data_IF_348724192898
#
_entry.id   IF_348724192898
#
_cell.length_a   1.000
_cell.length_b   1.000
_cell.length_c   1.000
_cell.angle_alpha   90.00
_cell.angle_beta   90.00
_cell.angle_gamma   90.00
#
_symmetry.space_group_name_H-M   'P 1'
#
loop_
_entity.id
_entity.type
_entity.pdbx_description
1 polymer ?
#
# COMPACT_ATOMS: atom_id res chain seq x y z
N UNK A 1 -42.93 -23.87 -6.43
CA UNK A 1 -42.35 -22.60 -7.82
C UNK A 1 -40.92 -22.16 -7.20
N UNK A 2 -40.00 -22.53 -8.12
CA UNK A 2 -38.90 -22.11 -7.48
C UNK A 2 -38.54 -20.38 -8.29
N UNK A 3 -38.45 -19.68 -7.00
CA UNK A 3 -38.16 -18.44 -7.61
C UNK A 3 -36.33 -18.28 -7.39
N UNK A 4 -35.81 -18.38 -8.87
CA UNK A 4 -34.68 -17.90 -8.89
C UNK A 4 -34.16 -16.66 -8.34
N UNK A 5 -33.17 -16.56 -7.51
CA UNK A 5 -32.90 -15.45 -7.22
C UNK A 5 -32.02 -14.92 -8.02
N UNK A 6 -31.68 -14.26 -8.65
CA UNK A 6 -31.25 -13.54 -10.26
C UNK A 6 -29.78 -13.01 -9.63
N UNK A 7 -28.81 -14.34 -9.63
CA UNK A 7 -27.65 -13.55 -9.57
C UNK A 7 -27.35 -12.45 -9.90
N UNK A 8 -27.32 -11.06 -9.42
CA UNK A 8 -26.96 -10.11 -9.96
C UNK A 8 -25.15 -10.15 -10.10
N UNK A 9 -24.82 -9.88 -11.17
CA UNK A 9 -23.40 -9.93 -11.67
C UNK A 9 -23.10 -8.33 -11.48
N UNK A 10 -23.19 -7.82 -10.17
CA UNK A 10 -23.08 -6.30 -9.59
C UNK A 10 -21.69 -5.96 -10.17
N UNK A 11 -21.62 -5.96 -11.23
CA UNK A 11 -20.56 -4.82 -12.22
C UNK A 11 -20.55 -3.27 -11.75
N UNK A 12 -19.47 -2.85 -11.01
CA UNK A 12 -19.93 -1.83 -10.77
C UNK A 12 -19.36 -0.86 -12.24
N UNK A 13 -20.41 0.12 -11.95
CA UNK A 13 -20.28 1.60 -13.17
C UNK A 13 -18.85 2.02 -13.67
N UNK A 14 -18.73 1.28 -14.65
CA UNK A 14 -17.25 1.61 -14.94
C UNK A 14 -16.42 3.12 -15.06
N UNK A 15 -17.31 4.30 -15.00
CA UNK A 15 -16.78 5.64 -14.16
C UNK A 15 -16.65 5.90 -12.68
N UNK A 16 -16.68 4.70 -12.45
CA UNK A 16 -16.33 4.76 -10.72
C UNK A 16 -15.13 3.57 -10.05
N UNK A 17 -14.58 3.30 -11.48
CA UNK A 17 -13.51 1.97 -11.11
C UNK A 17 -12.27 2.60 -10.48
N UNK A 18 -11.31 3.66 -11.45
CA UNK A 18 -10.60 4.22 -10.68
C UNK A 18 -10.27 4.71 -9.55
N UNK A 19 -11.54 5.33 -9.35
CA UNK A 19 -12.05 5.56 -7.51
C UNK A 19 -11.84 5.08 -6.61
N UNK A 20 -13.00 3.95 -7.04
CA UNK A 20 -12.73 2.57 -6.09
C UNK A 20 -12.03 2.15 -5.65
N UNK A 21 -10.47 2.23 -6.99
CA UNK A 21 -9.45 1.23 -6.62
C UNK A 21 -8.67 2.26 -5.95
N UNK A 22 -8.74 3.59 -5.95
CA UNK A 22 -7.37 4.61 -5.49
C UNK A 22 -8.09 4.48 -3.92
N UNK A 23 -9.32 4.55 -3.64
CA UNK A 23 -9.79 4.59 -2.36
C UNK A 23 -9.53 2.91 -1.71
N UNK A 24 -9.39 2.01 -2.43
CA UNK A 24 -9.14 0.61 -1.47
C UNK A 24 -7.48 0.32 -1.39
N UNK A 25 -6.61 1.05 -2.09
CA UNK A 25 -5.25 0.81 -2.76
C UNK A 25 -5.14 1.90 -1.26
N UNK A 26 -5.23 3.10 -0.95
CA UNK A 26 -5.03 3.90 -0.11
C UNK A 26 -5.81 3.80 1.50
N UNK A 27 -6.25 3.07 1.35
CA UNK A 27 -7.58 2.37 2.98
C UNK A 27 -8.16 3.71 3.48
N UNK A 28 -8.16 4.73 2.97
CA UNK A 28 -8.93 5.90 3.27
C UNK A 28 -8.70 7.34 2.62
N UNK A 29 -10.03 7.52 2.26
CA UNK A 29 -9.27 9.42 1.93
C UNK A 29 -9.88 10.30 3.09
N UNK A 30 -9.54 11.47 3.26
CA UNK A 30 -9.71 12.80 3.97
C UNK A 30 -10.10 13.63 3.10
N UNK A 31 -11.42 14.60 4.14
CA UNK A 31 -11.94 15.51 4.06
C UNK A 31 -13.36 15.21 3.75
N UNK A 32 -14.29 16.62 3.85
CA UNK A 32 -16.05 16.57 3.59
C UNK A 32 -16.38 16.85 2.14
N UNK A 33 -16.11 16.00 0.97
CA UNK A 33 -16.61 16.30 0.49
C UNK A 33 -17.85 15.07 -0.37
N UNK A 34 -19.07 15.36 0.77
CA UNK A 34 -20.00 14.60 0.68
C UNK A 34 -20.37 14.42 -0.88
N UNK A 35 -20.22 15.54 -1.81
CA UNK A 35 -20.38 15.82 -3.33
C UNK A 35 -19.73 14.84 -4.55
N UNK A 36 -18.34 14.73 -3.60
CA UNK A 36 -17.48 14.66 -4.67
C UNK A 36 -17.19 12.65 -4.29
N UNK A 37 -17.61 12.46 -3.36
CA UNK A 37 -17.53 10.86 -2.68
C UNK A 37 -18.93 10.18 -3.16
N UNK A 38 -20.20 11.47 -3.41
CA UNK A 38 -21.44 10.73 -3.45
C UNK A 38 -21.71 9.53 -4.35
N UNK A 39 -20.98 9.30 -5.18
CA UNK A 39 -21.22 8.21 -6.76
C UNK A 39 -20.74 7.24 -5.48
N UNK A 40 -19.88 6.78 -4.85
CA UNK A 40 -19.04 5.87 -4.28
C UNK A 40 -20.19 5.23 -3.14
N UNK A 41 -20.78 6.32 -2.16
CA UNK A 41 -21.34 6.00 -1.02
C UNK A 41 -23.05 5.65 -2.09
N UNK A 42 -23.26 6.17 -2.64
CA UNK A 42 -24.90 5.82 -3.23
C UNK A 42 -24.51 4.53 -4.01
N UNK A 43 -23.77 4.07 -4.19
CA UNK A 43 -23.19 2.81 -5.19
C UNK A 43 -22.91 1.46 -3.65
N UNK A 44 -22.72 1.81 -2.56
CA UNK A 44 -22.33 1.01 -1.12
C UNK A 44 -21.07 0.52 -1.60
N UNK A 45 -20.39 1.57 -1.78
CA UNK A 45 -18.68 1.21 -2.27
C UNK A 45 -17.80 2.11 -1.18
N UNK A 46 -18.36 3.06 -0.45
CA UNK A 46 -17.59 3.83 -0.01
C UNK A 46 -18.66 4.30 1.23
N UNK A 47 -17.65 4.08 2.85
CA UNK A 47 -18.94 4.76 3.92
C UNK A 47 -18.34 5.74 4.39
N UNK A 48 -18.78 7.11 4.84
CA UNK A 48 -18.46 8.30 5.48
C UNK A 48 -18.01 8.06 7.68
N UNK A 49 -17.02 8.35 7.96
CA UNK A 49 -17.03 8.37 9.14
C UNK A 49 -16.19 9.65 9.49
N UNK A 50 -17.07 10.56 10.23
CA UNK A 50 -16.71 12.17 10.19
C UNK A 50 -16.02 12.64 9.14
N UNK A 51 -14.72 13.24 9.19
CA UNK A 51 -13.68 13.35 8.52
C UNK A 51 -13.34 12.61 7.24
N UNK A 52 -13.65 11.16 7.65
CA UNK A 52 -12.80 10.15 6.46
C UNK A 52 -14.09 9.25 5.67
N UNK A 53 -13.11 8.66 4.42
CA UNK A 53 -14.36 8.09 3.74
C UNK A 53 -13.51 7.15 3.08
N UNK A 54 -14.03 5.55 3.90
CA UNK A 54 -13.56 4.42 4.08
C UNK A 54 -14.08 3.44 2.75
N UNK A 55 -13.57 2.21 2.15
CA UNK A 55 -13.99 1.42 1.09
C UNK A 55 -15.04 0.44 2.01
N UNK A 56 -15.95 -0.31 1.47
CA UNK A 56 -16.86 -1.34 2.17
C UNK A 56 -16.01 -2.63 1.42
N UNK A 57 -16.52 -3.41 2.13
CA UNK A 57 -16.27 -4.63 1.84
C UNK A 57 -16.10 -5.16 0.33
N UNK A 58 -17.45 -4.32 -0.14
CA UNK A 58 -17.85 -4.42 -1.49
C UNK A 58 -16.83 -3.63 -2.62
N UNK A 59 -16.44 -2.57 -2.26
CA UNK A 59 -15.57 -2.16 -2.83
C UNK A 59 -13.95 -2.40 -2.77
N UNK A 60 -13.92 -3.71 -1.83
CA UNK A 60 -12.70 -4.24 -1.47
C UNK A 60 -12.61 -5.46 -2.81
N UNK A 61 -13.76 -6.44 -2.30
CA UNK A 61 -13.63 -7.19 -3.80
C UNK A 61 -13.91 -6.54 -4.67
N UNK A 62 -14.48 -5.27 -5.36
CA UNK A 62 -14.13 -4.93 -6.64
C UNK A 62 -13.32 -4.59 -7.09
N UNK A 63 -12.35 -3.99 -6.39
CA UNK A 63 -10.87 -3.80 -6.73
C UNK A 63 -10.19 -5.29 -6.14
N UNK A 64 -10.13 -6.37 -5.71
CA UNK A 64 -9.49 -7.70 -5.63
C UNK A 64 -9.97 -7.54 -7.36
N UNK A 65 -11.22 -7.77 -7.67
CA UNK A 65 -11.47 -8.82 -9.20
C UNK A 65 -11.18 -8.04 -10.38
N UNK A 66 -10.89 -5.99 -10.25
CA UNK A 66 -10.66 -5.66 -11.16
C UNK A 66 -8.77 -5.54 -11.49
N UNK A 67 -8.01 -5.77 -9.93
CA UNK A 67 -6.70 -5.25 -10.38
C UNK A 67 -6.22 -7.46 -10.53
N UNK A 68 -7.11 -7.84 -9.86
CA UNK A 68 -6.09 -9.45 -10.72
C UNK A 68 -6.26 -10.36 -11.52
N UNK A 69 -4.48 -10.44 -11.95
CA UNK A 69 -4.35 -10.85 -13.09
C UNK A 69 -4.60 -12.42 -13.35
N UNK A 70 -4.73 -13.08 -14.41
CA UNK A 70 -4.89 -14.24 -14.44
C UNK A 70 -4.33 -15.38 -13.73
N UNK A 71 -5.07 -16.18 -12.86
CA UNK A 71 -4.20 -17.21 -12.57
C UNK A 71 -3.26 -18.02 -12.97
N UNK A 72 -2.00 -18.32 -12.64
CA UNK A 72 -1.70 -19.46 -13.30
C UNK A 72 -0.76 -18.87 -14.66
N UNK A 73 -1.03 -17.60 -15.11
CA UNK A 73 -0.11 -17.03 -16.02
C UNK A 73 1.12 -16.28 -16.02
N UNK A 74 1.52 -16.04 -17.02
CA UNK A 74 3.41 -15.69 -16.83
C UNK A 74 3.32 -14.39 -16.53
N UNK A 75 2.48 -13.75 -16.45
CA UNK A 75 2.39 -12.44 -15.51
C UNK A 75 2.03 -12.44 -13.75
N UNK A 76 1.21 -13.22 -13.90
CA UNK A 76 1.51 -13.95 -12.11
C UNK A 76 3.04 -13.94 -11.31
N UNK A 77 3.19 -15.02 -12.04
CA UNK A 77 4.60 -15.74 -12.01
C UNK A 77 5.93 -14.28 -12.07
N UNK A 78 5.49 -13.41 -12.72
CA UNK A 78 6.46 -12.36 -12.94
C UNK A 78 6.45 -11.32 -11.35
N UNK A 79 5.07 -11.30 -11.70
CA UNK A 79 4.93 -10.38 -10.35
C UNK A 79 4.72 -10.92 -9.04
N UNK A 80 4.61 -12.57 -9.26
CA UNK A 80 5.16 -13.13 -7.43
C UNK A 80 6.45 -12.72 -7.14
N UNK A 81 7.25 -13.14 -8.40
CA UNK A 81 9.20 -12.82 -7.93
C UNK A 81 9.15 -11.47 -7.52
N UNK A 82 8.38 -10.55 -7.90
CA UNK A 82 8.63 -9.20 -7.38
C UNK A 82 8.34 -9.16 -6.30
N UNK A 83 7.16 -9.57 -5.50
CA UNK A 83 6.54 -9.23 -4.46
C UNK A 83 7.23 -10.57 -3.58
N UNK A 84 8.10 -11.38 -3.82
CA UNK A 84 8.85 -12.19 -3.01
C UNK A 84 10.00 -11.24 -2.60
N UNK A 85 10.67 -10.82 -3.45
CA UNK A 85 11.89 -9.66 -3.49
C UNK A 85 11.52 -8.21 -2.95
N UNK A 86 10.09 -8.20 -2.50
CA UNK A 86 9.58 -6.93 -2.29
C UNK A 86 9.48 -7.41 -0.39
N UNK A 87 9.44 -8.41 -0.14
CA UNK A 87 9.32 -8.75 1.51
C UNK A 87 9.79 -8.78 2.39
N UNK A 88 11.34 -9.18 2.31
CA UNK A 88 12.57 -8.81 2.91
C UNK A 88 12.49 -7.20 3.04
N UNK A 89 12.38 -6.29 2.15
CA UNK A 89 12.69 -4.91 2.21
C UNK A 89 11.51 -4.11 2.97
N UNK A 90 10.05 -5.00 2.73
CA UNK A 90 8.82 -4.64 3.24
C UNK A 90 9.05 -4.53 4.94
N UNK A 91 9.85 -5.96 5.03
CA UNK A 91 10.27 -5.57 7.21
C UNK A 91 10.84 -4.85 6.88
N UNK A 92 12.12 -4.20 6.86
CA UNK A 92 13.18 -3.22 7.24
C UNK A 92 12.49 -1.74 7.18
N UNK A 93 11.45 -1.47 5.76
CA UNK A 93 10.62 -0.59 5.95
C UNK A 93 10.13 0.01 7.08
N UNK A 94 9.42 -1.25 7.97
CA UNK A 94 8.20 -1.09 9.27
C UNK A 94 9.49 -0.90 10.08
N UNK A 95 10.90 -1.39 10.56
CA UNK A 95 11.48 -1.41 11.29
C UNK A 95 11.85 0.12 11.41
N UNK A 96 12.54 0.69 10.67
CA UNK A 96 12.92 1.62 10.13
C UNK A 96 11.37 3.34 10.66
N UNK A 97 10.26 2.48 10.09
CA UNK A 97 9.26 3.40 10.51
C UNK A 97 8.86 3.67 12.14
N UNK A 98 9.19 2.13 12.92
CA UNK A 98 8.98 2.30 13.93
C UNK A 98 9.56 2.88 15.05
N UNK A 99 11.34 2.63 14.24
CA UNK A 99 12.26 4.09 14.98
C UNK A 99 12.02 5.15 14.92
N UNK A 100 11.40 5.48 13.96
CA UNK A 100 11.51 7.06 13.81
C UNK A 100 10.41 7.62 14.53
N UNK A 101 9.78 6.44 15.04
CA UNK A 101 8.25 7.00 15.54
C UNK A 101 9.16 6.63 17.27
N UNK A 102 9.51 5.45 17.29
CA UNK A 102 9.44 5.20 18.86
C UNK A 102 11.09 5.08 19.19
N UNK A 103 11.86 5.21 20.50
CA UNK A 103 12.83 4.91 20.93
C UNK A 103 12.87 3.30 21.56
N UNK A 104 13.86 2.84 21.26
CA UNK A 104 13.99 1.63 21.77
C UNK A 104 13.39 0.42 22.89
N UNK A 105 13.19 1.72 24.28
CA UNK A 105 12.56 1.77 25.03
C UNK A 105 11.08 1.42 25.52
N UNK A 106 11.02 2.00 23.53
CA UNK A 106 8.92 2.21 23.46
C UNK A 106 8.09 3.23 23.55
N UNK A 107 9.15 4.40 24.63
CA UNK A 107 8.63 5.96 24.11
C UNK A 107 8.63 6.93 23.06
N UNK A 108 7.71 7.52 22.79
CA UNK A 108 8.29 8.24 21.67
C UNK A 108 9.28 8.73 21.10
N UNK A 109 9.92 8.85 19.92
CA UNK A 109 10.93 9.71 19.74
C UNK A 109 10.62 10.92 19.58
N UNK A 110 11.28 11.92 20.13
CA UNK A 110 10.83 13.36 20.34
C UNK A 110 12.08 13.95 19.50
N UNK A 111 12.33 13.45 18.90
CA UNK A 111 13.90 13.94 17.57
C UNK A 111 14.68 14.89 18.06
N UNK A 112 14.84 14.88 19.62
CA UNK A 112 16.09 15.80 20.49
C UNK A 112 17.53 15.49 19.90
N UNK A 113 17.54 14.04 19.56
CA UNK A 113 18.75 13.90 18.84
C UNK A 113 19.19 13.15 17.84
N UNK A 114 19.72 14.30 17.71
CA UNK A 114 20.42 14.02 15.71
C UNK A 114 21.02 13.09 15.43
N UNK A 115 21.49 12.13 16.25
CA UNK A 115 23.15 11.07 15.42
C UNK A 115 21.95 10.03 15.70
N UNK A 116 20.78 9.98 16.67
CA UNK A 116 19.97 8.91 16.16
C UNK A 116 19.11 9.11 14.92
N UNK A 117 18.30 9.69 14.80
CA UNK A 117 18.03 10.17 13.66
C UNK A 117 18.43 10.14 12.11
N UNK A 118 20.09 10.34 12.27
CA UNK A 118 20.43 10.34 11.18
C UNK A 118 20.57 8.77 10.85
N UNK A 119 20.81 7.64 12.13
CA UNK A 119 21.08 6.50 12.02
C UNK A 119 19.96 5.73 11.07
N UNK A 120 18.39 6.44 11.89
CA UNK A 120 17.31 5.73 11.39
C UNK A 120 17.44 6.27 9.66
N UNK A 121 17.51 7.77 9.47
CA UNK A 121 17.62 7.75 8.04
C UNK A 121 19.05 7.19 6.85
N UNK A 122 19.93 6.65 8.09
CA UNK A 122 20.50 5.94 7.33
C UNK A 122 20.30 4.75 6.28
N UNK A 123 19.17 3.92 7.36
CA UNK A 123 18.56 2.68 7.28
C UNK A 123 17.44 2.74 6.07
N UNK A 124 17.14 3.93 6.19
CA UNK A 124 15.78 4.24 5.11
C UNK A 124 16.30 4.71 3.67
N UNK A 125 17.90 4.97 3.79
CA UNK A 125 18.36 5.38 2.17
C UNK A 125 18.77 3.51 2.17
N UNK A 126 19.07 2.79 2.69
CA UNK A 126 19.39 1.38 1.97
C UNK A 126 18.04 0.60 1.60
N UNK A 127 16.95 1.01 2.65
CA UNK A 127 15.43 0.62 2.37
C UNK A 127 15.62 1.16 0.62
N UNK A 128 15.80 1.82 0.68
CA UNK A 128 15.34 2.85 -1.02
C UNK A 128 15.81 2.43 -2.30
N UNK A 129 17.42 2.75 -1.74
CA UNK A 129 18.04 1.80 -2.45
C UNK A 129 17.44 0.53 -3.17
N UNK A 130 17.49 -0.65 -1.94
CA UNK A 130 16.59 -1.87 -2.12
C UNK A 130 15.94 -1.90 -3.10
N UNK A 131 14.65 -1.17 -2.62
CA UNK A 131 13.66 -0.97 -3.16
C UNK A 131 13.40 -0.91 -4.99
N UNK A 132 14.29 0.35 -5.14
CA UNK A 132 14.11 0.40 -6.48
C UNK A 132 14.49 -0.78 -7.73
N UNK A 133 15.14 -1.41 -7.54
CA UNK A 133 15.23 -2.55 -8.67
C UNK A 133 13.90 -3.37 -8.95
N UNK A 134 13.22 -3.31 -7.73
CA UNK A 134 12.18 -4.16 -7.68
C UNK A 134 10.85 -3.27 -8.47
N UNK A 135 11.19 -2.08 -8.25
CA UNK A 135 9.89 -1.35 -8.72
C UNK A 135 10.20 -1.12 -10.36
N UNK A 136 11.53 -0.93 -10.67
CA UNK A 136 11.80 -0.94 -12.26
C UNK A 136 11.82 -2.14 -12.96
N UNK A 137 11.54 -3.10 -12.12
CA UNK A 137 10.88 -4.46 -12.54
C UNK A 137 9.41 -4.50 -12.77
N UNK A 138 8.67 -4.36 -11.69
CA UNK A 138 7.24 -4.03 -11.64
C UNK A 138 6.58 -2.92 -12.91
N UNK A 139 7.20 -1.74 -12.84
CA UNK A 139 6.78 -1.14 -14.03
C UNK A 139 6.44 -1.69 -15.20
N UNK A 140 7.88 -2.53 -15.69
CA UNK A 140 7.28 -3.49 -16.90
C UNK A 140 6.03 -4.07 -17.05
N UNK A 141 5.31 -4.77 -15.74
CA UNK A 141 4.54 -5.72 -15.52
C UNK A 141 3.33 -5.40 -15.53
N UNK A 142 3.18 -3.57 -14.55
CA UNK A 142 2.08 -3.29 -14.07
C UNK A 142 1.83 -1.78 -14.64
N UNK A 143 0.81 -1.45 -15.34
CA UNK A 143 1.57 -0.44 -16.06
C UNK A 143 0.41 0.95 -14.69
N UNK A 144 1.07 1.98 -15.13
CA UNK A 144 0.95 2.87 -14.23
C UNK A 144 1.73 2.90 -12.68
N UNK A 145 2.48 1.88 -12.41
CA UNK A 145 2.83 1.12 -11.27
C UNK A 145 4.30 1.85 -11.02
N UNK A 146 4.86 2.97 -11.92
CA UNK A 146 5.78 4.01 -11.50
C UNK A 146 5.32 5.18 -11.29
N UNK A 147 4.60 5.31 -10.51
CA UNK A 147 4.30 6.23 -9.72
C UNK A 147 4.42 6.18 -8.48
N UNK A 148 5.01 4.53 -7.67
CA UNK A 148 5.22 4.53 -6.43
C UNK A 148 7.07 4.58 -6.59
N UNK A 149 7.75 4.54 -7.54
CA UNK A 149 8.90 5.17 -7.43
C UNK A 149 8.69 6.84 -7.56
N UNK A 150 8.02 7.42 -8.05
CA UNK A 150 7.80 8.62 -8.35
C UNK A 150 7.82 9.58 -6.97
N UNK A 151 6.57 8.72 -6.18
CA UNK A 151 6.09 9.05 -4.90
C UNK A 151 6.98 8.66 -3.91
N UNK A 152 7.61 7.81 -3.57
CA UNK A 152 8.78 6.94 -2.81
C UNK A 152 9.80 8.21 -2.64
N UNK A 153 9.99 8.99 -3.79
CA UNK A 153 11.32 9.71 -4.53
C UNK A 153 10.61 11.22 -3.59
N UNK A 154 9.51 11.43 -3.96
CA UNK A 154 8.83 12.48 -3.49
C UNK A 154 8.71 12.65 -1.99
N UNK A 155 8.38 11.79 -1.26
CA UNK A 155 8.13 11.93 0.01
C UNK A 155 9.65 11.81 0.76
N UNK A 156 10.86 11.03 -0.03
CA UNK A 156 12.07 10.95 0.71
C UNK A 156 12.65 12.62 0.62
N UNK A 157 12.77 13.18 -0.75
CA UNK A 157 12.98 14.22 -1.00
C UNK A 157 12.45 15.71 -0.02
N UNK A 158 11.16 15.18 0.58
CA UNK A 158 10.88 16.43 1.46
C UNK A 158 10.86 16.12 2.62
N UNK A 159 11.32 14.84 3.39
CA UNK A 159 11.84 14.25 4.27
C UNK A 159 12.80 14.84 4.37
N UNK A 160 13.68 14.92 3.66
CA UNK A 160 15.23 15.47 3.87
C UNK A 160 15.49 17.06 3.56
N UNK A 161 14.25 17.58 2.69
CA UNK A 161 13.89 18.97 3.44
C UNK A 161 13.94 19.40 4.90
N UNK A 162 13.30 18.61 5.86
CA UNK A 162 13.29 18.83 7.06
C UNK A 162 11.55 18.81 7.55
N UNK A 163 10.73 18.03 6.60
CA UNK A 163 9.73 17.65 6.57
C UNK A 163 8.75 16.63 7.63
N UNK A 164 9.74 16.17 8.40
CA UNK A 164 9.83 14.87 9.69
C UNK A 164 8.51 14.45 9.13
N UNK A 165 7.36 14.38 9.14
CA UNK A 165 6.34 13.80 9.06
C UNK A 165 6.02 13.35 7.55
N UNK A 166 7.14 13.53 6.72
CA UNK A 166 6.99 12.73 5.36
C UNK A 166 7.22 11.46 5.41
N UNK A 167 8.24 11.30 6.57
CA UNK A 167 8.87 9.68 6.62
C UNK A 167 7.44 8.67 6.97
N UNK A 168 6.28 8.72 7.88
CA UNK A 168 5.89 7.91 8.93
C UNK A 168 4.44 8.34 8.88
N UNK A 169 4.22 10.05 8.53
CA UNK A 169 2.49 10.74 8.76
C UNK A 169 1.62 9.99 7.88
N UNK A 170 0.46 8.99 8.36
CA UNK A 170 -1.02 8.80 7.79
C UNK A 170 -1.59 10.07 7.32
N UNK A 171 -0.88 11.36 7.15
CA UNK A 171 -1.75 12.35 7.23
C UNK A 171 -1.42 12.95 5.74
N UNK A 172 -0.61 12.11 5.18
CA UNK A 172 0.15 12.92 3.84
C UNK A 172 0.38 11.57 3.16
N UNK A 173 0.82 11.60 2.06
CA UNK A 173 1.43 10.97 0.82
C UNK A 173 3.02 10.70 1.37
N UNK A 174 3.08 10.37 2.71
CA UNK A 174 4.32 10.04 3.77
C UNK A 174 4.98 8.53 2.85
N UNK A 175 6.46 8.54 3.06
CA UNK A 175 6.57 7.28 2.29
C UNK A 175 6.08 6.25 2.74
N UNK A 176 5.97 6.20 4.27
CA UNK A 176 5.13 5.00 4.76
C UNK A 176 3.63 4.53 4.10
N UNK A 177 2.99 5.32 3.67
CA UNK A 177 1.72 5.67 3.40
C UNK A 177 1.88 5.10 1.47
N UNK A 178 2.69 5.47 0.70
CA UNK A 178 3.23 5.13 -0.51
C UNK A 178 3.19 4.16 -0.31
N UNK A 179 4.42 3.13 0.63
CA UNK A 179 4.85 1.87 0.64
C UNK A 179 3.52 1.01 0.78
N UNK A 180 2.77 1.12 1.92
CA UNK A 180 1.53 0.55 2.07
C UNK A 180 0.61 0.60 0.65
N UNK A 181 0.58 1.77 0.46
CA UNK A 181 -0.36 1.10 -1.23
C UNK A 181 0.20 0.47 -2.25
N UNK A 182 1.71 0.47 -2.06
CA UNK A 182 1.94 -0.24 -3.11
C UNK A 182 1.85 -1.90 -2.82
N UNK A 183 2.34 -2.01 -1.37
CA UNK A 183 2.03 -3.53 -0.66
C UNK A 183 0.38 -4.02 -1.12
N UNK A 184 -0.40 -3.01 -0.80
CA UNK A 184 -1.81 -3.35 -1.28
C UNK A 184 -2.17 -3.91 -2.39
N UNK A 185 -1.76 -3.27 -3.54
CA UNK A 185 -1.93 -3.46 -4.78
C UNK A 185 -1.23 -4.84 -4.93
N UNK A 186 0.39 -4.69 -4.70
CA UNK A 186 0.71 -6.18 -4.99
C UNK A 186 -0.34 -7.47 -4.36
N UNK A 187 -0.71 -7.21 -3.20
CA UNK A 187 -1.66 -8.23 -2.79
C UNK A 187 -2.93 -8.65 -3.42
N UNK A 188 -3.75 -7.25 -3.57
CA UNK A 188 -4.79 -7.37 -4.63
C UNK A 188 -4.31 -8.26 -6.06
N UNK A 189 -3.27 -8.13 -6.33
CA UNK A 189 -2.99 -8.32 -7.92
C UNK A 189 -2.59 -9.95 -7.49
N UNK A 190 -2.12 -10.25 -7.14
CA UNK A 190 -1.55 -11.51 -7.22
C UNK A 190 -2.63 -12.64 -6.47
N UNK A 191 -3.60 -11.94 -5.55
CA UNK A 191 -5.04 -12.58 -4.74
C UNK A 191 -4.61 -13.57 -3.60
N UNK A 192 -3.47 -12.45 -2.79
CA UNK A 192 -2.70 -12.95 -1.74
C UNK A 192 -3.76 -12.37 -0.47
N UNK A 193 -4.36 -13.33 0.76
CA UNK A 193 -4.52 -13.32 1.69
C UNK A 193 -3.54 -12.37 2.45
N UNK A 194 -3.64 -11.94 3.72
CA UNK A 194 -3.11 -10.96 4.82
C UNK A 194 -2.46 -12.13 5.69
N UNK A 195 -3.14 -13.30 5.48
CA UNK A 195 -2.31 -14.17 6.57
C UNK A 195 -1.34 -15.00 5.42
N UNK A 196 -1.22 -15.31 4.39
CA UNK A 196 -0.67 -15.97 3.35
C UNK A 196 0.80 -14.65 3.19
N UNK A 197 0.30 -13.51 3.36
CA UNK A 197 1.69 -12.52 3.11
C UNK A 197 2.29 -12.84 4.25
N UNK A 198 2.25 -12.67 5.26
CA UNK A 198 2.62 -13.15 6.77
C UNK A 198 3.39 -14.30 6.24
N UNK A 199 2.61 -14.92 6.40
CA UNK A 199 3.39 -16.85 5.84
C UNK A 199 4.54 -16.71 5.33
N UNK A 200 4.78 -15.79 3.79
CA UNK A 200 5.40 -15.41 3.18
C UNK A 200 7.22 -14.88 3.53
N UNK A 201 6.49 -13.99 4.28
CA UNK A 201 7.23 -12.94 4.66
C UNK A 201 8.45 -13.41 5.57
N UNK A 202 7.53 -13.74 6.69
CA UNK A 202 8.41 -15.05 7.58
C UNK A 202 8.87 -15.66 6.90
N UNK A 203 8.69 -16.76 5.94
CA UNK A 203 9.57 -17.60 5.36
C UNK A 203 10.72 -17.20 4.71
N UNK A 204 10.38 -15.98 4.19
CA UNK A 204 11.92 -15.53 3.41
C UNK A 204 12.60 -14.95 3.81
N UNK A 205 12.17 -14.11 5.37
CA UNK A 205 13.39 -13.59 6.46
C UNK A 205 14.10 -14.14 7.23
N UNK A 206 13.42 -15.84 7.29
CA UNK A 206 14.38 -16.41 8.15
C UNK A 206 15.30 -17.81 7.05
N UNK A 207 14.61 -18.08 5.85
CA UNK A 207 15.74 -18.37 5.32
C UNK A 207 16.95 -17.61 4.38
N UNK A 208 16.93 -16.09 4.39
CA UNK A 208 17.79 -15.25 4.39
C UNK A 208 18.99 -14.91 5.42
N UNK A 209 18.64 -15.46 6.43
CA UNK A 209 19.70 -15.41 7.84
C UNK A 209 20.13 -17.49 7.68
N UNK A 210 20.08 -18.18 7.04
CA UNK A 210 20.66 -19.32 7.07
C UNK A 210 21.59 -19.96 6.18
#
# INVERSE_FOLDING_TARGET
>A
MHSAAAERTDTIDPSLADAVIDLVLRGMWRGTQESVHRPLVDAGLAMVKGPMVLPTESAKQAAAQMLRVPAGSGQEAQITAVYEAFLPVNRKIREVCTAWQCRPDGSVNDHGDSVYDAEVREQLEDVHEAIQPVLRRLERLLADSGRYLTGLEEALDRFDDGDRQWLASPLCDSYHTVWMRLHQELLLVLGISRAEDEAREEQLVRGSHG
#
